data_IF_979347264580
#
_entry.id   IF_979347264580
#
_cell.length_a   1.000
_cell.length_b   1.000
_cell.length_c   1.000
_cell.angle_alpha   90.00
_cell.angle_beta   90.00
_cell.angle_gamma   90.00
#
_symmetry.space_group_name_H-M   'P 1'
#
loop_
_entity.id
_entity.type
_entity.pdbx_description
1 polymer ?
#
# COMPACT_ATOMS: atom_id res chain seq x y z
N UNK A 1 -20.93 6.42 11.02
CA UNK A 1 -20.73 7.91 10.85
C UNK A 1 -19.71 8.04 10.03
N UNK A 2 -19.45 9.04 9.26
CA UNK A 2 -18.18 9.16 8.20
C UNK A 2 -17.55 10.23 8.88
N UNK A 3 -16.11 9.33 8.78
CA UNK A 3 -15.15 10.28 9.35
C UNK A 3 -14.78 11.91 8.98
N UNK A 4 -14.49 12.46 9.31
CA UNK A 4 -14.30 13.80 9.37
C UNK A 4 -12.88 14.06 8.34
N UNK A 5 -12.29 14.95 7.93
CA UNK A 5 -11.66 14.98 6.46
C UNK A 5 -10.38 15.36 7.75
N UNK A 6 -9.37 15.00 7.30
CA UNK A 6 -8.05 15.57 7.81
C UNK A 6 -8.06 16.54 8.29
N UNK A 7 -7.70 17.92 9.29
CA UNK A 7 -7.38 19.33 9.48
C UNK A 7 -6.85 19.70 8.29
N UNK A 8 -7.30 20.55 7.83
CA UNK A 8 -6.53 21.78 6.58
C UNK A 8 -5.18 22.64 7.23
N UNK A 9 -4.25 22.37 6.99
CA UNK A 9 -3.02 22.48 7.17
C UNK A 9 -1.89 23.61 6.18
N UNK A 10 -1.46 24.42 5.91
CA UNK A 10 -0.97 25.25 5.14
C UNK A 10 0.49 25.82 5.48
N UNK A 11 1.13 24.89 6.51
CA UNK A 11 2.25 25.21 7.61
C UNK A 11 3.27 24.11 7.48
N UNK A 12 4.48 23.70 6.82
CA UNK A 12 5.33 22.41 7.26
C UNK A 12 6.27 22.45 8.03
N UNK A 13 6.62 21.81 8.79
CA UNK A 13 8.07 21.49 9.27
C UNK A 13 9.20 21.34 8.28
N UNK A 14 8.84 20.30 7.27
CA UNK A 14 9.87 20.09 6.28
C UNK A 14 8.94 19.30 5.19
N UNK A 15 9.62 19.09 4.07
CA UNK A 15 8.86 18.29 2.88
C UNK A 15 8.34 16.89 3.04
N UNK A 16 8.81 16.10 4.40
CA UNK A 16 8.77 14.54 4.19
C UNK A 16 6.93 14.87 5.18
N UNK A 17 6.97 15.69 6.00
CA UNK A 17 5.26 16.12 6.76
C UNK A 17 4.80 17.00 5.82
N UNK A 18 4.96 17.56 5.05
CA UNK A 18 4.19 18.31 3.59
C UNK A 18 3.59 16.70 3.27
N UNK A 19 4.40 16.02 2.51
CA UNK A 19 3.83 14.44 2.09
C UNK A 19 3.38 13.74 3.02
N UNK A 20 3.63 13.80 4.23
CA UNK A 20 2.79 12.98 4.94
C UNK A 20 1.20 13.85 5.50
N UNK A 21 0.86 14.81 5.37
CA UNK A 21 -0.20 15.35 5.21
C UNK A 21 -1.37 15.42 3.75
N UNK A 22 -0.19 15.65 2.71
CA UNK A 22 -1.11 14.74 1.43
C UNK A 22 -0.96 13.52 1.27
N UNK A 23 -0.54 12.82 1.79
CA UNK A 23 -0.62 11.40 2.07
C UNK A 23 -2.08 10.74 2.89
N UNK A 24 -2.05 11.60 4.00
CA UNK A 24 -3.40 10.98 5.08
C UNK A 24 -4.58 11.82 4.29
N UNK A 25 -4.78 12.84 3.47
CA UNK A 25 -5.70 13.47 2.49
C UNK A 25 -5.70 12.60 1.45
N UNK A 26 -4.57 12.09 0.77
CA UNK A 26 -5.43 11.24 -0.42
C UNK A 26 -5.62 9.91 -0.05
N UNK A 27 -5.12 9.17 0.88
CA UNK A 27 -5.72 8.26 1.38
C UNK A 27 -7.49 8.27 1.67
N UNK A 28 -7.59 9.40 2.72
CA UNK A 28 -8.64 9.79 3.22
C UNK A 28 -9.70 9.78 1.70
N UNK A 29 -9.51 10.77 0.65
CA UNK A 29 -9.89 10.82 -0.38
C UNK A 29 -10.48 9.59 -1.27
N UNK A 30 -9.62 8.99 -1.62
CA UNK A 30 -9.90 7.61 -2.17
C UNK A 30 -10.32 6.43 -1.47
N UNK A 31 -10.17 6.18 -0.46
CA UNK A 31 -10.77 5.37 0.25
C UNK A 31 -11.76 5.10 0.97
N UNK A 32 -11.99 6.64 1.81
CA UNK A 32 -12.91 6.76 2.48
C UNK A 32 -13.94 7.44 2.07
N UNK A 33 -13.82 8.46 1.18
CA UNK A 33 -15.07 8.87 0.76
C UNK A 33 -15.35 8.56 -0.72
N UNK A 34 -14.18 7.82 -1.21
CA UNK A 34 -14.51 7.21 -2.86
C UNK A 34 -14.55 8.69 -3.77
N UNK A 35 -13.98 9.49 -3.25
CA UNK A 35 -14.22 10.62 -4.21
C UNK A 35 -12.63 10.65 -4.96
N UNK A 36 -12.58 10.37 -5.95
CA UNK A 36 -11.50 10.11 -6.98
C UNK A 36 -10.84 11.62 -7.38
N UNK A 37 -12.00 12.71 -7.57
CA UNK A 37 -11.62 13.69 -8.30
C UNK A 37 -10.57 14.82 -6.69
N UNK A 38 -11.59 14.61 -5.82
CA UNK A 38 -10.11 15.31 -4.23
C UNK A 38 -9.47 14.61 -4.28
N UNK A 39 -9.41 13.26 -4.30
CA UNK A 39 -7.61 12.12 -4.18
C UNK A 39 -6.84 12.54 -5.08
N UNK A 40 -7.27 12.61 -6.96
CA UNK A 40 -6.60 13.48 -7.64
C UNK A 40 -6.11 14.59 -7.45
N UNK A 41 -6.65 15.87 -6.81
CA UNK A 41 -5.84 17.30 -6.46
C UNK A 41 -4.80 16.94 -5.15
N UNK A 42 -5.36 16.03 -4.42
CA UNK A 42 -4.04 15.51 -3.39
C UNK A 42 -2.55 15.26 -4.30
N UNK A 43 -3.09 14.42 -5.22
CA UNK A 43 -1.89 13.48 -6.14
C UNK A 43 -1.34 14.17 -6.68
N UNK A 44 -1.89 15.20 -7.41
CA UNK A 44 -1.43 16.41 -8.04
C UNK A 44 0.00 17.56 -7.37
N UNK A 45 -0.43 17.23 -6.41
CA UNK A 45 0.45 18.19 -5.19
C UNK A 45 1.82 17.56 -4.68
N UNK A 46 1.36 16.08 -4.38
CA UNK A 46 2.29 15.47 -3.44
C UNK A 46 3.11 14.62 -4.59
N UNK A 47 2.73 14.84 -6.18
CA UNK A 47 3.72 14.17 -7.02
C UNK A 47 5.08 14.53 -7.15
N UNK A 48 5.50 15.89 -7.38
CA UNK A 48 6.25 17.13 -7.24
C UNK A 48 7.78 16.96 -6.01
N UNK A 49 6.62 16.96 -4.70
CA UNK A 49 7.57 16.85 -3.84
C UNK A 49 8.12 15.66 -3.64
N UNK A 50 7.54 14.46 -3.79
CA UNK A 50 7.94 13.06 -4.39
C UNK A 50 8.97 13.06 -5.11
N UNK A 51 9.17 13.50 -6.19
CA UNK A 51 10.10 13.50 -7.27
C UNK A 51 11.43 14.25 -6.51
N UNK A 52 11.25 15.38 -5.77
CA UNK A 52 11.84 15.64 -5.05
C UNK A 52 12.62 15.45 -3.93
N UNK A 53 12.05 14.71 -2.71
CA UNK A 53 12.17 14.19 -1.89
C UNK A 53 12.88 12.59 -1.67
N UNK A 54 13.06 11.83 -2.97
CA UNK A 54 12.96 10.66 -2.95
C UNK A 54 12.54 9.75 -4.44
N UNK A 55 13.75 11.06 -5.30
CA UNK A 55 13.67 10.58 -6.81
C UNK A 55 14.28 9.12 -7.05
N UNK A 56 15.15 8.14 -6.05
CA UNK A 56 15.72 6.94 -6.42
C UNK A 56 14.64 5.69 -6.04
N UNK A 57 13.65 5.76 -5.40
CA UNK A 57 13.13 4.94 -5.46
C UNK A 57 13.32 3.66 -4.38
N UNK A 58 13.89 5.10 -3.69
CA UNK A 58 14.46 3.42 -2.25
C UNK A 58 13.60 4.11 -1.07
N UNK A 59 12.97 4.96 -0.85
CA UNK A 59 12.58 5.13 0.15
C UNK A 59 11.03 4.21 0.20
N UNK A 60 10.40 3.26 1.30
CA UNK A 60 9.20 2.62 1.32
C UNK A 60 7.82 3.68 1.16
N UNK A 61 7.79 4.61 2.24
CA UNK A 61 6.73 5.74 2.14
C UNK A 61 6.75 6.50 0.67
N UNK A 62 8.08 6.57 -0.19
CA UNK A 62 7.66 6.87 -1.52
C UNK A 62 7.07 6.36 -2.52
N UNK A 63 7.42 5.04 -2.23
CA UNK A 63 6.61 3.78 -3.40
C UNK A 63 5.23 3.90 -3.06
N UNK A 64 4.85 3.68 -1.34
CA UNK A 64 3.38 3.72 -1.10
C UNK A 64 2.83 5.11 -1.73
N UNK A 65 3.21 5.79 -0.95
CA UNK A 65 2.68 7.63 -2.11
C UNK A 65 2.17 7.20 -3.67
N UNK A 66 3.46 7.01 -4.44
CA UNK A 66 3.38 6.83 -5.75
C UNK A 66 2.42 5.87 -6.36
N UNK A 67 2.81 4.45 -5.67
CA UNK A 67 1.11 3.52 -5.72
C UNK A 67 -0.14 4.40 -5.78
N UNK A 68 -0.75 5.17 -4.33
CA UNK A 68 -1.36 5.82 -4.61
C UNK A 68 -1.42 6.47 -5.53
N UNK A 69 -0.71 7.87 -5.67
CA UNK A 69 -0.88 8.21 -6.91
C UNK A 69 -1.06 8.05 -7.93
N UNK A 70 -0.94 6.98 -8.59
CA UNK A 70 -1.37 6.13 -9.89
C UNK A 70 -2.24 5.66 -9.81
N UNK A 71 -3.25 5.59 -8.78
CA UNK A 71 -3.91 4.45 -8.15
C UNK A 71 -5.60 5.80 -8.44
N UNK A 72 -5.09 6.32 -7.98
CA UNK A 72 -5.95 8.10 -7.53
C UNK A 72 -6.46 8.43 -9.02
N UNK A 73 -5.27 8.06 -10.37
CA UNK A 73 -5.43 8.91 -11.69
C UNK A 73 -5.89 7.22 -12.66
N UNK A 74 -6.17 6.14 -11.91
CA UNK A 74 -6.34 4.80 -12.76
C UNK A 74 -5.63 4.16 -13.38
N UNK A 75 -4.41 4.37 -13.10
CA UNK A 75 -2.99 3.75 -13.78
C UNK A 75 -2.69 2.36 -12.70
N UNK A 76 -3.68 1.61 -12.95
CA UNK A 76 -3.29 0.49 -11.83
C UNK A 76 -2.19 -0.01 -11.91
N UNK A 77 -1.80 -0.51 -13.69
CA UNK A 77 -0.35 -1.05 -13.62
C UNK A 77 0.84 -0.09 -12.69
N UNK A 78 1.34 1.00 -12.87
CA UNK A 78 1.76 1.60 -12.26
C UNK A 78 1.62 1.40 -10.52
N UNK A 79 0.48 1.64 -10.17
CA UNK A 79 0.38 1.43 -8.83
C UNK A 79 0.66 0.31 -8.28
N UNK A 80 0.14 -0.90 -8.87
CA UNK A 80 1.15 -2.10 -8.98
C UNK A 80 2.66 -2.16 -8.94
N UNK A 81 3.41 -1.59 -9.63
CA UNK A 81 4.82 -1.54 -10.11
C UNK A 81 5.44 -0.96 -8.39
N UNK A 82 4.77 0.39 -8.03
CA UNK A 82 5.37 0.98 -6.92
C UNK A 82 4.50 0.18 -5.73
N UNK A 83 3.88 -0.24 -5.86
CA UNK A 83 3.36 -1.27 -4.63
C UNK A 83 3.93 -2.89 -4.39
N UNK A 84 4.72 -3.59 -5.47
CA UNK A 84 5.78 -4.23 -5.49
C UNK A 84 6.88 -4.39 -5.60
N UNK A 85 7.72 -2.72 -5.41
CA UNK A 85 8.76 -2.20 -5.04
C UNK A 85 8.73 -1.88 -3.58
N UNK A 86 7.65 -1.19 -2.51
CA UNK A 86 7.79 -0.70 -1.64
C UNK A 86 7.50 -2.33 -0.85
N UNK A 87 6.90 -3.44 -1.15
CA UNK A 87 6.91 -4.72 -0.67
C UNK A 87 8.76 -5.11 -0.48
N UNK A 88 8.91 -5.05 -1.36
CA UNK A 88 10.73 -5.61 -2.06
C UNK A 88 11.29 -4.55 -1.07
N UNK A 89 10.89 -3.61 -0.74
CA UNK A 89 11.94 -2.55 0.38
C UNK A 89 11.53 -2.86 1.73
N UNK A 90 10.00 -3.34 2.09
CA UNK A 90 9.91 -3.98 3.47
C UNK A 90 10.41 -5.09 3.69
N UNK A 91 10.97 -6.03 2.48
CA UNK A 91 11.82 -7.26 2.97
C UNK A 91 12.82 -7.32 3.12
N UNK A 92 13.52 -6.29 2.29
CA UNK A 92 14.95 -5.98 2.98
C UNK A 92 14.92 -4.90 3.92
N UNK A 93 14.41 -4.31 4.32
CA UNK A 93 14.12 -3.98 5.79
C UNK A 93 14.22 -4.85 7.17
N UNK A 94 13.66 -6.03 6.60
CA UNK A 94 13.11 -6.76 7.79
C UNK A 94 14.42 -7.84 7.29
N UNK A 95 14.86 -8.13 6.24
CA UNK A 95 16.56 -8.99 6.05
C UNK A 95 17.88 -8.12 6.86
N UNK A 96 17.85 -6.63 6.52
CA UNK A 96 18.66 -5.93 7.44
C UNK A 96 18.07 -6.07 8.63
N UNK A 97 17.28 -5.61 9.55
CA UNK A 97 17.08 -5.85 10.98
C UNK A 97 16.97 -7.31 11.12
N UNK A 98 17.06 -8.59 11.08
CA UNK A 98 17.21 -9.64 11.26
C UNK A 98 18.05 -9.81 12.40
N UNK A 99 19.23 -9.71 12.66
CA UNK A 99 20.56 -9.49 13.68
C UNK A 99 20.72 -7.91 14.08
N UNK A 100 19.75 -7.46 13.96
CA UNK A 100 19.74 -5.91 15.09
C UNK A 100 19.05 -5.86 16.34
N UNK A 101 20.21 -5.46 17.28
CA UNK A 101 19.36 -5.13 18.68
C UNK A 101 18.14 -4.30 18.61
N UNK A 102 17.84 -3.47 17.25
CA UNK A 102 17.15 -2.30 17.26
C UNK A 102 16.54 -2.76 16.35
N UNK A 103 15.67 -3.99 16.16
CA UNK A 103 14.99 -4.48 15.20
C UNK A 103 13.47 -3.78 15.19
N UNK A 104 12.81 -3.93 16.31
CA UNK A 104 11.39 -3.51 16.82
C UNK A 104 11.44 -1.87 16.42
N UNK A 105 12.17 -0.98 16.88
CA UNK A 105 12.17 0.31 16.05
C UNK A 105 12.44 0.28 14.69
N UNK A 106 13.46 -0.21 14.18
CA UNK A 106 13.90 -0.23 12.70
C UNK A 106 12.77 -0.60 11.72
N UNK A 107 11.32 -1.27 12.44
CA UNK A 107 10.34 -2.13 12.05
C UNK A 107 9.20 -1.38 12.49
N UNK A 108 9.06 -0.71 13.17
CA UNK A 108 8.45 0.33 13.34
C UNK A 108 7.28 0.74 12.42
N UNK A 109 5.92 0.57 12.23
CA UNK A 109 5.24 0.36 10.67
C UNK A 109 5.77 -0.16 9.74
N UNK A 110 6.24 -0.86 9.94
CA UNK A 110 6.81 -2.14 8.71
C UNK A 110 7.18 -3.70 9.54
N UNK A 111 6.49 -4.09 10.11
CA UNK A 111 6.53 -5.50 11.07
C UNK A 111 5.74 -6.39 9.62
N UNK A 112 5.60 -7.46 10.54
CA UNK A 112 5.21 -8.55 9.41
C UNK A 112 3.24 -8.71 9.33
N UNK A 113 2.82 -8.02 10.32
CA UNK A 113 1.25 -7.36 10.20
C UNK A 113 1.27 -6.13 9.35
N UNK A 114 2.05 -5.60 8.89
CA UNK A 114 2.07 -4.46 8.19
C UNK A 114 2.26 -5.06 6.98
N UNK A 115 3.08 -5.76 6.63
CA UNK A 115 3.45 -6.06 5.21
C UNK A 115 2.22 -6.95 4.80
N UNK A 116 1.80 -8.01 5.98
CA UNK A 116 0.36 -8.62 5.44
C UNK A 116 -0.64 -7.50 4.77
N UNK A 117 -0.80 -6.16 5.51
CA UNK A 117 -1.82 -5.60 4.82
C UNK A 117 -0.96 -4.92 3.47
N UNK A 118 -0.17 -4.62 3.34
CA UNK A 118 0.56 -4.16 2.03
C UNK A 118 0.14 -5.46 0.78
N UNK A 119 0.46 -6.53 1.11
CA UNK A 119 -0.09 -7.96 0.08
C UNK A 119 -1.20 -8.01 -0.05
N UNK A 120 -2.24 -7.84 0.65
CA UNK A 120 -3.69 -7.45 0.39
C UNK A 120 -4.56 -6.31 -0.15
N UNK A 121 -3.51 -5.06 0.34
CA UNK A 121 -3.74 -3.88 -0.87
C UNK A 121 -3.31 -4.70 -2.33
N UNK A 122 -1.94 -4.78 -2.38
CA UNK A 122 -1.52 -5.65 -3.95
C UNK A 122 -2.47 -6.43 -4.62
N UNK A 123 -2.94 -7.46 -3.80
CA UNK A 123 -3.65 -8.10 -4.53
C UNK A 123 -5.14 -7.51 -4.65
N UNK A 124 -5.04 -6.61 -4.10
CA UNK A 124 -6.48 -5.96 -4.48
C UNK A 124 -6.35 -4.96 -6.12
N UNK A 125 -5.17 -4.88 -6.20
CA UNK A 125 -5.02 -3.84 -7.46
C UNK A 125 -4.29 -4.69 -8.50
N UNK A 126 -4.11 -6.02 -8.26
CA UNK A 126 -4.34 -6.96 -9.36
C UNK A 126 -5.38 -7.46 -9.59
N UNK A 127 -6.55 -7.96 -8.43
CA UNK A 127 -8.03 -7.82 -9.17
C UNK A 127 -8.49 -7.14 -9.64
N UNK A 128 -7.89 -6.06 -9.61
CA UNK A 128 -8.79 -4.83 -10.16
C UNK A 128 -8.20 -4.48 -11.55
N UNK A 129 -6.83 -5.24 -11.78
CA UNK A 129 -6.33 -4.73 -13.20
C UNK A 129 -6.58 -5.98 -14.09
N UNK A 130 -7.43 -6.78 -13.52
CA UNK A 130 -8.13 -8.27 -14.38
C UNK A 130 -6.85 -9.24 -14.20
N UNK A 131 -6.45 -9.09 -13.26
CA UNK A 131 -5.11 -10.54 -13.16
C UNK A 131 -5.54 -11.17 -11.69
N UNK A 132 -6.56 -11.92 -11.76
CA UNK A 132 -7.18 -12.74 -10.88
C UNK A 132 -6.08 -13.75 -9.98
N UNK A 133 -5.38 -14.86 -11.11
CA UNK A 133 -4.62 -15.36 -10.30
C UNK A 133 -3.13 -15.27 -9.69
N UNK A 134 -2.86 -13.69 -9.93
CA UNK A 134 -2.13 -13.06 -9.13
C UNK A 134 -2.22 -12.55 -7.86
N UNK A 135 -3.78 -11.72 -7.64
CA UNK A 135 -4.02 -11.48 -6.79
C UNK A 135 -4.78 -12.52 -5.70
N UNK A 136 -4.79 -14.20 -6.07
CA UNK A 136 -4.77 -15.41 -5.16
C UNK A 136 -3.59 -15.31 -5.03
N UNK A 137 -2.65 -15.68 -5.43
CA UNK A 137 -1.52 -15.88 -5.32
C UNK A 137 -0.56 -14.99 -4.10
N UNK A 138 -1.00 -13.97 -4.12
CA UNK A 138 -0.67 -12.96 -3.65
C UNK A 138 -1.20 -12.55 -1.78
N UNK A 139 -2.54 -12.90 -1.95
CA UNK A 139 -3.11 -13.34 -0.46
C UNK A 139 -2.49 -15.07 0.17
N UNK A 140 -2.78 -15.88 -1.27
CA UNK A 140 -1.91 -16.67 -0.34
C UNK A 140 -0.62 -17.02 -0.07
N UNK A 141 -0.14 -15.92 -0.29
CA UNK A 141 1.36 -15.23 0.37
C UNK A 141 1.30 -14.60 1.85
N UNK A 142 0.34 -13.86 1.77
CA UNK A 142 0.02 -13.07 2.72
C UNK A 142 -0.36 -14.11 3.92
N UNK A 143 -1.38 -15.14 3.54
CA UNK A 143 -1.80 -15.92 4.32
C UNK A 143 -0.11 -16.65 5.18
N UNK A 144 0.45 -17.17 4.25
CA UNK A 144 1.39 -17.83 4.42
C UNK A 144 2.40 -17.18 5.31
N UNK A 145 2.76 -15.57 5.49
CA UNK A 145 3.54 -14.71 6.56
C UNK A 145 2.37 -14.74 7.76
N UNK A 146 1.49 -14.84 7.55
CA UNK A 146 0.41 -14.55 8.72
C UNK A 146 1.19 -16.14 9.31
N UNK A 147 0.79 -16.75 9.23
CA UNK A 147 0.70 -18.06 9.77
C UNK A 147 2.22 -18.69 10.16
N UNK A 148 3.47 -18.08 9.29
CA UNK A 148 4.60 -18.49 9.70
C UNK A 148 4.82 -16.97 10.80
N UNK A 149 4.46 -16.54 11.41
CA UNK A 149 4.77 -15.47 12.12
C UNK A 149 3.77 -14.97 13.21
N UNK A 150 2.85 -16.00 13.46
CA UNK A 150 1.83 -16.27 14.37
C UNK A 150 0.80 -15.13 14.36
N UNK A 151 0.54 -14.78 13.12
CA UNK A 151 -0.25 -13.23 13.55
C UNK A 151 -1.69 -14.11 12.69
N UNK A 152 -2.56 -13.29 13.54
CA UNK A 152 -4.28 -13.57 12.36
C UNK A 152 -4.36 -13.11 11.01
N UNK A 153 -4.46 -13.78 10.12
CA UNK A 153 -4.43 -13.35 8.78
C UNK A 153 -6.15 -12.96 8.36
N UNK A 154 -6.71 -11.71 8.05
CA UNK A 154 -7.80 -10.60 8.05
C UNK A 154 -8.58 -11.16 6.54
N UNK A 155 -7.61 -11.19 5.46
CA UNK A 155 -7.72 -11.58 4.50
C UNK A 155 -8.42 -12.27 3.94
N UNK A 156 -9.21 -13.54 5.18
CA UNK A 156 -9.65 -14.75 4.21
C UNK A 156 -10.68 -14.29 3.59
N UNK A 157 -11.86 -13.25 3.76
CA UNK A 157 -12.74 -13.23 2.93
C UNK A 157 -12.88 -12.71 1.33
N UNK A 158 -11.62 -12.04 1.69
CA UNK A 158 -11.02 -11.71 0.14
C UNK A 158 -10.55 -12.78 -0.56
N UNK A 159 -9.59 -13.62 0.60
CA UNK A 159 -9.49 -14.92 -0.74
C UNK A 159 -10.15 -15.86 -0.99
N UNK A 160 -11.60 -15.65 -0.50
CA UNK A 160 -12.41 -16.69 -1.21
C UNK A 160 -13.00 -16.07 -1.85
N UNK A 161 -13.56 -14.74 -1.92
CA UNK A 161 -13.99 -14.27 -2.47
C UNK A 161 -13.43 -14.12 -3.81
N UNK A 162 -12.15 -13.65 -4.12
CA UNK A 162 -11.52 -14.01 -5.26
C UNK A 162 -11.29 -15.54 -5.95
N UNK A 163 -11.27 -16.41 -4.85
CA UNK A 163 -11.02 -18.36 -5.08
C UNK A 163 -12.84 -18.67 -6.13
N UNK A 164 -13.99 -17.89 -5.58
CA UNK A 164 -14.95 -18.33 -6.14
C UNK A 164 -14.95 -17.81 -7.46
N UNK A 165 -14.35 -16.34 -8.06
CA UNK A 165 -14.40 -16.12 -9.37
C UNK A 165 -13.72 -16.82 -10.26
N UNK A 166 -12.91 -17.47 -10.11
CA UNK A 166 -12.15 -18.36 -10.42
C UNK A 166 -12.91 -19.56 -11.78
N UNK A 167 -13.35 -19.32 -12.94
CA UNK A 167 -13.65 -19.95 -14.00
C UNK A 167 -13.84 -21.45 -13.32
N UNK A 168 -15.15 -22.17 -12.82
CA UNK A 168 -14.67 -23.78 -12.39
C UNK A 168 -14.81 -23.97 -13.81
N UNK A 169 -13.11 -24.93 -13.42
CA UNK A 169 -12.93 -25.76 -14.55
C UNK A 169 -13.74 -26.59 -15.26
N UNK A 170 -14.23 -26.74 -16.38
CA UNK A 170 -15.50 -27.79 -16.39
C UNK A 170 -14.30 -28.73 -17.03
N UNK A 171 -14.36 -29.46 -16.31
CA UNK A 171 -13.56 -31.38 -16.40
C UNK A 171 -14.50 -32.55 -16.34
#
# INVERSE_FOLDING_TARGET
MKANAPTGRRKFVDEWDEIGYLYDKLLFWLYQRQDKGKARSYADRLEPLLRKAAPDHQAIRGEECWSLIYESRGNLRKAVQHRENEIRLIHRLHEAAHDSPHSEVLLRGYGFADLSDRLDLLATLYHDSGDLDRAIETLDESRRLCDAHGIDFDGEDLLREYRSEEPRSVR
#
